data_IF_120796919233
#
_entry.id   IF_120796919233
#
_cell.length_a   1.000
_cell.length_b   1.000
_cell.length_c   1.000
_cell.angle_alpha   90.00
_cell.angle_beta   90.00
_cell.angle_gamma   90.00
#
_symmetry.space_group_name_H-M   'P 1'
#
loop_
_entity.id
_entity.type
_entity.pdbx_description
1 polymer ?
#
# COMPACT_ATOMS: atom_id res chain seq x y z
N UNK A 1 -30.61 -40.14 -25.46
CA UNK A 1 -31.17 -38.94 -24.51
C UNK A 1 -30.11 -39.32 -23.39
N UNK A 2 -29.44 -40.54 -22.89
CA UNK A 2 -28.31 -40.61 -21.87
C UNK A 2 -26.78 -39.96 -22.34
N UNK A 3 -26.62 -40.15 -23.59
CA UNK A 3 -25.54 -39.56 -23.90
C UNK A 3 -25.08 -38.61 -23.83
N UNK A 4 -26.16 -37.51 -23.99
CA UNK A 4 -25.93 -35.89 -23.85
C UNK A 4 -26.08 -35.07 -22.45
N UNK A 5 -27.13 -36.02 -21.45
CA UNK A 5 -27.14 -35.83 -19.83
C UNK A 5 -25.48 -36.34 -19.76
N UNK A 6 -24.88 -37.35 -20.26
CA UNK A 6 -23.03 -37.38 -19.65
C UNK A 6 -22.45 -36.66 -20.18
N UNK A 7 -22.48 -36.01 -21.44
CA UNK A 7 -21.72 -34.88 -22.02
C UNK A 7 -21.61 -33.65 -21.22
N UNK A 8 -23.08 -32.88 -20.63
CA UNK A 8 -23.27 -32.27 -19.93
C UNK A 8 -23.19 -32.27 -18.53
N UNK A 9 -22.82 -33.52 -17.68
CA UNK A 9 -22.36 -33.48 -16.47
C UNK A 9 -20.86 -33.86 -16.27
N UNK A 10 -20.04 -34.37 -17.61
CA UNK A 10 -18.40 -34.15 -17.60
C UNK A 10 -18.14 -32.27 -17.99
N UNK A 11 -19.04 -31.57 -19.18
CA UNK A 11 -18.56 -30.59 -19.23
C UNK A 11 -18.87 -29.53 -17.75
N UNK A 12 -20.16 -29.74 -16.82
CA UNK A 12 -19.96 -29.18 -15.53
C UNK A 12 -18.88 -29.24 -15.09
N UNK A 13 -18.44 -30.29 -14.82
CA UNK A 13 -17.57 -31.08 -13.95
C UNK A 13 -15.75 -30.38 -14.23
N UNK A 14 -16.18 -29.79 -15.66
CA UNK A 14 -14.87 -29.28 -15.80
C UNK A 14 -14.66 -27.86 -15.97
N UNK A 15 -15.78 -27.35 -15.76
CA UNK A 15 -16.07 -26.09 -15.40
C UNK A 15 -16.32 -25.34 -13.14
N UNK A 16 -15.88 -27.09 -12.93
CA UNK A 16 -15.58 -26.73 -11.58
C UNK A 16 -13.96 -25.99 -11.15
N UNK A 17 -13.37 -26.07 -12.32
CA UNK A 17 -11.59 -25.35 -11.83
C UNK A 17 -11.36 -23.80 -11.43
N UNK A 18 -11.66 -24.11 -9.78
CA UNK A 18 -10.28 -22.81 -9.59
C UNK A 18 -10.80 -21.65 -9.29
N UNK A 19 -12.34 -21.80 -8.59
CA UNK A 19 -12.46 -20.38 -7.72
C UNK A 19 -11.58 -20.70 -6.81
N UNK A 20 -10.60 -20.00 -6.60
CA UNK A 20 -9.81 -19.64 -5.50
C UNK A 20 -9.43 -17.99 -5.35
N UNK A 21 -10.08 -17.40 -3.98
CA UNK A 21 -9.53 -16.20 -3.20
C UNK A 21 -8.45 -16.28 -3.45
N UNK A 22 -8.19 -14.53 -4.14
CA UNK A 22 -6.69 -14.56 -3.82
C UNK A 22 -6.61 -14.38 -2.81
N UNK A 23 -5.55 -14.98 -1.61
CA UNK A 23 -4.47 -14.59 -0.57
C UNK A 23 -4.32 -13.25 -0.16
N UNK A 24 -4.37 -12.39 0.21
CA UNK A 24 -3.35 -10.92 0.63
C UNK A 24 -2.98 -10.81 1.83
N UNK A 25 -1.36 -10.91 1.24
CA UNK A 25 -0.84 -10.61 2.74
C UNK A 25 -0.28 -9.23 3.28
N UNK A 26 -1.40 -9.14 4.59
CA UNK A 26 -0.82 -7.66 5.61
C UNK A 26 0.11 -7.62 6.04
N UNK A 27 1.36 -6.78 6.29
CA UNK A 27 2.78 -6.96 6.76
C UNK A 27 1.98 -5.48 8.01
N UNK A 28 1.44 -5.90 8.82
CA UNK A 28 0.93 -5.09 9.91
C UNK A 28 2.26 -4.42 11.38
N UNK A 29 2.25 -2.92 10.61
CA UNK A 29 3.09 -2.67 11.56
C UNK A 29 5.15 -3.19 11.08
N UNK A 30 5.19 -2.86 9.84
CA UNK A 30 6.12 -3.26 9.18
C UNK A 30 7.69 -2.52 9.64
N UNK A 31 7.41 -1.72 10.10
CA UNK A 31 8.51 -0.41 11.57
C UNK A 31 8.69 -1.25 12.62
N UNK A 32 8.20 -2.03 12.62
CA UNK A 32 8.88 -3.07 13.97
C UNK A 32 9.67 -4.16 13.56
N UNK A 33 9.55 -4.73 12.09
CA UNK A 33 11.00 -5.64 11.91
C UNK A 33 12.29 -5.23 12.05
N UNK A 34 13.15 -6.24 11.51
CA UNK A 34 14.53 -5.58 11.19
C UNK A 34 14.81 -4.50 10.64
N UNK A 35 14.07 -5.01 8.96
CA UNK A 35 14.44 -4.47 7.63
C UNK A 35 12.83 -4.00 7.42
N UNK A 36 12.69 -2.61 7.75
CA UNK A 36 11.28 -1.97 7.33
C UNK A 36 10.97 -1.38 6.25
N UNK A 37 9.78 -1.60 5.54
CA UNK A 37 9.78 -1.73 4.22
C UNK A 37 10.43 -2.87 3.41
N UNK A 38 11.55 -3.04 3.28
CA UNK A 38 11.98 -4.10 2.61
C UNK A 38 11.61 -5.63 2.71
N UNK A 39 11.63 -6.06 3.97
CA UNK A 39 11.37 -7.02 4.28
C UNK A 39 10.00 -7.54 4.01
N UNK A 40 8.78 -6.79 3.64
CA UNK A 40 7.42 -6.72 3.14
C UNK A 40 7.50 -6.55 1.56
N UNK A 41 8.25 -6.06 1.20
CA UNK A 41 8.17 -6.01 -0.15
C UNK A 41 9.26 -7.39 -0.62
N UNK A 42 9.97 -7.94 -0.18
CA UNK A 42 10.43 -8.97 -0.52
C UNK A 42 9.56 -10.20 -0.63
N UNK A 43 8.91 -10.07 0.49
CA UNK A 43 7.59 -11.37 0.69
C UNK A 43 6.43 -10.96 -0.38
N UNK A 44 6.48 -9.94 -1.21
CA UNK A 44 5.45 -9.89 -1.74
C UNK A 44 3.88 -9.33 -1.16
N UNK A 45 4.44 -8.56 0.39
CA UNK A 45 3.40 -8.30 1.06
C UNK A 45 2.08 -7.31 0.17
N UNK A 46 1.01 -7.15 0.06
CA UNK A 46 0.00 -6.86 -0.60
C UNK A 46 -0.55 -5.31 -0.15
N UNK A 47 -0.41 -5.54 1.31
CA UNK A 47 -0.66 -4.03 2.16
C UNK A 47 0.84 -3.72 3.33
N UNK A 48 1.35 -2.82 3.49
CA UNK A 48 2.21 -2.30 3.71
C UNK A 48 2.24 -1.54 4.76
N UNK A 49 1.84 -1.26 6.12
CA UNK A 49 1.17 -0.72 7.35
C UNK A 49 2.54 0.22 7.73
N UNK A 50 2.08 1.58 7.91
CA UNK A 50 2.71 2.86 8.80
C UNK A 50 2.10 3.52 9.63
N UNK A 51 2.14 3.40 10.74
CA UNK A 51 1.34 4.48 11.98
C UNK A 51 1.94 5.08 11.89
N UNK A 52 1.46 6.52 11.68
CA UNK A 52 2.04 8.02 11.62
C UNK A 52 1.45 9.22 12.74
N UNK A 53 2.34 9.49 13.05
CA UNK A 53 2.43 10.93 14.19
C UNK A 53 2.98 12.14 13.73
N UNK A 54 2.20 13.16 13.30
CA UNK A 54 2.41 14.30 13.07
C UNK A 54 3.26 15.37 13.95
N UNK A 55 4.59 15.21 13.34
CA UNK A 55 5.77 16.14 14.80
C UNK A 55 6.68 16.80 13.95
N UNK A 56 6.64 18.18 14.38
CA UNK A 56 7.36 19.32 13.70
C UNK A 56 7.45 19.56 12.54
N UNK A 57 6.09 19.13 11.87
CA UNK A 57 6.11 19.54 9.91
C UNK A 57 6.66 18.12 9.49
N UNK A 58 6.66 17.42 9.89
CA UNK A 58 7.00 15.70 9.68
C UNK A 58 6.05 14.48 9.99
N UNK A 59 5.76 13.56 9.33
CA UNK A 59 5.62 12.29 9.59
C UNK A 59 6.02 10.91 9.95
N UNK A 60 6.29 11.00 11.73
CA UNK A 60 6.79 9.72 12.23
C UNK A 60 6.62 8.84 12.02
N UNK A 61 6.87 7.71 12.30
CA UNK A 61 6.51 6.43 12.00
C UNK A 61 6.74 5.45 13.82
N UNK A 62 5.76 5.34 14.38
CA UNK A 62 5.89 4.68 15.39
C UNK A 62 4.53 4.23 16.20
N UNK A 63 5.11 3.20 16.98
CA UNK A 63 3.64 2.39 17.46
C UNK A 63 2.98 3.70 18.59
N UNK A 64 3.86 4.08 19.10
CA UNK A 64 3.39 5.14 19.96
C UNK A 64 4.24 6.18 20.32
N UNK A 65 3.20 7.47 20.54
CA UNK A 65 4.23 8.50 20.74
C UNK A 65 5.84 8.64 21.64
N UNK A 66 5.57 7.62 22.71
CA UNK A 66 6.74 7.73 23.80
C UNK A 66 8.05 6.42 22.98
N UNK A 67 7.42 6.18 21.54
CA UNK A 67 8.76 5.39 20.98
C UNK A 67 9.23 6.50 19.16
N UNK A 68 8.65 7.34 19.49
CA UNK A 68 9.31 7.96 18.19
C UNK A 68 11.16 7.94 17.89
N UNK A 69 11.45 8.05 17.03
CA UNK A 69 12.72 8.27 16.69
C UNK A 69 13.07 9.04 15.72
N UNK A 70 14.16 10.49 15.94
CA UNK A 70 13.99 11.26 15.44
C UNK A 70 14.55 11.00 13.53
N UNK A 71 15.13 9.53 13.51
CA UNK A 71 15.22 9.09 12.17
C UNK A 71 14.08 8.64 11.51
N UNK A 72 12.99 7.65 12.07
CA UNK A 72 11.79 7.29 11.27
C UNK A 72 10.89 8.19 11.32
N UNK A 73 11.25 8.94 10.11
CA UNK A 73 10.52 9.38 9.31
C UNK A 73 9.55 8.57 8.32
N UNK A 74 8.17 8.69 7.43
CA UNK A 74 7.46 8.19 7.04
C UNK A 74 8.05 8.37 5.69
N UNK A 75 9.10 9.39 4.90
CA UNK A 75 10.22 9.29 3.76
C UNK A 75 10.92 8.83 4.12
N UNK A 76 11.64 8.83 5.10
CA UNK A 76 12.83 8.08 5.18
C UNK A 76 12.36 6.36 5.40
N UNK A 77 11.47 6.10 5.98
CA UNK A 77 11.36 4.66 5.92
C UNK A 77 10.60 4.21 4.71
N UNK A 78 9.86 4.86 4.37
CA UNK A 78 8.53 4.03 3.02
C UNK A 78 9.17 4.79 1.13
N UNK A 79 8.53 6.21 2.17
CA UNK A 79 8.42 7.18 0.52
C UNK A 79 10.13 6.72 -0.54
N UNK A 80 11.16 7.12 0.38
CA UNK A 80 12.26 7.28 -0.35
C UNK A 80 13.06 6.16 -1.39
N UNK A 81 12.35 4.65 -0.34
CA UNK A 81 12.91 3.07 -0.96
C UNK A 81 11.89 2.96 -2.02
N UNK A 82 10.73 3.14 -1.64
CA UNK A 82 9.61 3.24 -2.62
C UNK A 82 10.22 4.09 -4.02
N UNK A 83 10.19 5.67 -3.83
CA UNK A 83 10.62 6.32 -5.03
C UNK A 83 11.92 5.37 -5.63
N UNK A 84 12.98 4.92 -4.89
CA UNK A 84 13.94 4.57 -5.58
C UNK A 84 13.86 3.29 -6.36
N UNK A 85 13.43 2.62 -5.73
CA UNK A 85 12.57 1.24 -6.54
C UNK A 85 12.15 1.87 -7.96
N UNK A 86 11.20 2.97 -7.90
CA UNK A 86 10.24 3.97 -9.50
C UNK A 86 11.63 4.19 -10.18
N UNK A 87 12.48 4.86 -9.54
CA UNK A 87 13.63 5.54 -10.62
C UNK A 87 14.78 4.62 -10.58
N UNK A 88 15.06 3.46 -10.47
CA UNK A 88 15.59 2.11 -11.05
C UNK A 88 14.75 1.46 -12.03
N UNK A 89 14.00 1.75 -12.48
CA UNK A 89 12.88 1.58 -13.52
C UNK A 89 12.27 2.34 -13.95
N UNK A 90 12.66 3.69 -14.28
CA UNK A 90 12.50 4.42 -15.30
C UNK A 90 11.05 5.12 -14.62
N UNK A 91 10.60 5.19 -13.48
CA UNK A 91 9.64 5.92 -12.72
C UNK A 91 8.22 4.78 -13.70
N UNK A 92 8.43 3.38 -14.10
CA UNK A 92 7.35 2.70 -14.71
C UNK A 92 6.55 1.53 -13.35
N UNK A 93 7.55 1.49 -12.57
CA UNK A 93 6.74 0.36 -11.73
C UNK A 93 7.82 0.10 -10.17
N UNK A 94 7.36 -0.52 -9.44
CA UNK A 94 8.40 -1.12 -8.05
C UNK A 94 8.83 -2.47 -8.29
N UNK A 95 8.66 -2.84 -8.98
CA UNK A 95 8.90 -4.40 -9.50
C UNK A 95 8.70 -4.73 -10.62
N UNK A 96 9.89 -5.60 -11.26
CA UNK A 96 9.91 -6.42 -12.29
C UNK A 96 8.82 -7.79 -12.72
N UNK A 97 7.76 -8.20 -11.57
CA UNK A 97 6.77 -9.09 -11.88
C UNK A 97 5.92 -8.00 -11.75
N UNK A 98 5.34 -8.04 -13.29
CA UNK A 98 4.24 -7.13 -13.97
C UNK A 98 2.84 -7.57 -12.95
N UNK A 99 2.83 -8.23 -12.39
CA UNK A 99 1.24 -9.05 -11.10
C UNK A 99 2.03 -8.37 -9.52
N UNK A 100 2.85 -7.73 -9.56
CA UNK A 100 2.86 -7.40 -8.10
C UNK A 100 3.10 -5.41 -7.79
N UNK A 101 2.19 -5.14 -7.60
CA UNK A 101 2.22 -3.96 -6.52
C UNK A 101 1.42 -4.04 -5.23
N UNK A 102 1.52 -2.95 -4.37
CA UNK A 102 1.18 -2.61 -2.84
C UNK A 102 0.83 -1.47 -2.29
N UNK A 103 -0.25 -1.76 -1.56
CA UNK A 103 -0.67 -0.86 -0.68
C UNK A 103 0.45 0.06 0.18
N UNK A 104 0.72 1.19 0.21
CA UNK A 104 0.73 2.01 1.74
C UNK A 104 0.10 2.15 2.39
N UNK A 105 -0.32 1.53 3.58
CA UNK A 105 -1.20 1.97 4.09
C UNK A 105 -0.74 2.68 5.51
N UNK A 106 -1.23 4.18 5.49
CA UNK A 106 -0.97 4.98 6.40
C UNK A 106 -2.45 5.11 7.67
N UNK A 107 -1.38 4.52 8.88
CA UNK A 107 -3.09 4.35 9.88
C UNK A 107 -2.42 5.79 10.61
N UNK A 108 -3.26 6.72 10.07
CA UNK A 108 -3.29 7.82 11.08
C UNK A 108 -3.42 8.01 12.51
N UNK A 109 -2.80 7.66 13.83
CA UNK A 109 -2.94 7.86 15.51
C UNK A 109 -3.49 9.09 15.90
N UNK A 110 -3.53 10.12 15.11
CA UNK A 110 -3.66 11.39 15.38
C UNK A 110 -5.04 12.12 14.75
N UNK A 111 -4.63 13.59 14.85
CA UNK A 111 -6.10 13.80 13.76
C UNK A 111 -5.35 14.19 12.75
N UNK A 112 -6.54 13.98 11.29
CA UNK A 112 -6.33 13.29 10.20
C UNK A 112 -5.68 14.45 9.50
N UNK A 113 -6.28 15.86 10.07
CA UNK A 113 -6.35 17.50 9.46
C UNK A 113 -4.87 18.03 10.32
N UNK A 114 -4.51 17.29 10.47
CA UNK A 114 -2.67 17.78 10.98
C UNK A 114 -1.93 16.77 10.63
N UNK A 115 -2.03 15.94 9.71
CA UNK A 115 -1.68 14.84 8.92
C UNK A 115 -2.17 14.48 7.65
N UNK A 116 -2.79 15.01 6.94
CA UNK A 116 -3.24 14.93 5.83
C UNK A 116 -2.18 16.08 4.68
N UNK A 117 -2.06 16.99 5.18
CA UNK A 117 -1.61 18.41 4.60
C UNK A 117 -0.08 17.90 4.37
N UNK A 118 0.51 17.45 5.70
CA UNK A 118 2.04 16.78 5.57
C UNK A 118 1.99 15.28 4.36
N UNK A 119 1.13 14.63 4.35
CA UNK A 119 1.23 13.56 3.33
C UNK A 119 1.30 13.77 2.35
N UNK A 120 0.32 14.84 2.01
CA UNK A 120 -0.31 15.11 0.37
C UNK A 120 1.06 16.26 0.15
N UNK A 121 1.73 16.62 0.64
CA UNK A 121 2.74 18.01 0.02
C UNK A 121 4.17 16.36 -0.07
N UNK A 122 4.61 15.58 0.69
CA UNK A 122 5.27 14.49 0.83
C UNK A 122 4.91 13.67 -0.64
N UNK A 123 3.80 13.41 -0.79
CA UNK A 123 3.51 12.21 -2.42
C UNK A 123 3.29 13.20 -3.65
N UNK A 124 2.82 14.41 -3.60
CA UNK A 124 3.00 15.46 -4.80
C UNK A 124 4.14 15.82 -5.07
N UNK A 125 5.08 15.70 -4.42
CA UNK A 125 6.73 15.33 -4.98
C UNK A 125 6.81 14.67 -6.08
N UNK A 126 6.17 13.54 -5.96
CA UNK A 126 7.07 12.47 -6.73
C UNK A 126 5.28 11.71 -7.24
N UNK A 127 4.47 12.23 -7.81
CA UNK A 127 3.71 12.09 -7.99
C UNK A 127 3.12 10.77 -9.42
N UNK A 128 4.59 10.92 -10.24
CA UNK A 128 5.01 9.53 -10.98
C UNK A 128 4.95 8.30 -10.02
N UNK A 129 5.23 8.16 -8.92
CA UNK A 129 5.28 7.18 -7.52
C UNK A 129 4.45 7.02 -7.21
N UNK A 130 3.40 8.01 -6.54
CA UNK A 130 1.86 7.63 -5.76
C UNK A 130 0.88 7.99 -6.36
N UNK A 131 0.80 8.82 -7.60
CA UNK A 131 -0.80 9.40 -8.61
C UNK A 131 -0.95 8.15 -9.62
N UNK A 132 -1.92 7.83 -9.48
CA UNK A 132 -2.55 6.48 -10.57
C UNK A 132 -2.97 7.30 -11.59
N UNK A 133 -3.61 8.19 -11.53
CA UNK A 133 -3.77 9.01 -13.04
C UNK A 133 -2.75 9.28 -13.61
N UNK A 134 -1.32 9.73 -12.92
CA UNK A 134 -0.63 10.01 -13.82
C UNK A 134 0.93 8.63 -14.01
N UNK A 135 0.55 7.83 -13.49
CA UNK A 135 1.32 6.78 -13.48
C UNK A 135 0.19 5.47 -12.68
N UNK A 136 -0.58 4.49 -13.89
CA UNK A 136 -1.48 3.55 -13.60
C UNK A 136 -0.67 2.78 -12.35
N UNK A 137 0.70 2.37 -12.47
CA UNK A 137 1.41 1.36 -11.94
C UNK A 137 2.11 2.07 -10.42
N UNK A 138 1.74 3.64 -10.28
CA UNK A 138 2.19 3.84 -9.16
C UNK A 138 1.39 3.32 -7.50
N UNK A 139 2.15 3.24 -6.43
CA UNK A 139 2.13 2.77 -5.41
C UNK A 139 0.48 3.33 -4.68
N UNK A 140 -0.58 2.59 -4.43
CA UNK A 140 -1.45 3.44 -4.19
C UNK A 140 -1.47 3.38 -2.48
N UNK A 141 -1.48 4.75 -1.86
CA UNK A 141 -1.98 5.21 -0.78
C UNK A 141 -3.56 4.64 -0.19
N UNK A 142 -3.21 3.96 1.24
CA UNK A 142 -4.81 3.35 1.83
C UNK A 142 -4.51 4.30 2.91
N UNK A 143 -5.68 4.91 3.05
CA UNK A 143 -5.51 6.01 4.67
C UNK A 143 -6.49 5.03 5.82
N UNK A 144 -6.10 5.11 6.54
CA UNK A 144 -6.87 4.21 7.84
C UNK A 144 -6.79 4.99 9.42
N UNK A 145 -7.07 4.87 10.19
CA UNK A 145 -7.16 5.09 11.25
C UNK A 145 -8.53 6.34 11.73
N UNK A 146 -7.78 7.60 12.18
CA UNK A 146 -8.58 8.92 12.00
C UNK A 146 -8.69 9.46 10.80
N UNK A 147 -9.68 9.61 10.33
CA UNK A 147 -10.12 10.39 9.14
C UNK A 147 -10.98 10.99 8.95
N UNK A 148 -10.84 11.81 7.75
CA UNK A 148 -11.89 13.39 6.92
C UNK A 148 -13.37 12.66 7.12
N UNK A 149 -14.24 13.15 7.02
CA UNK A 149 -15.73 12.52 7.15
C UNK A 149 -15.82 12.00 5.74
N UNK A 150 -16.28 11.10 5.87
CA UNK A 150 -16.47 10.45 4.30
C UNK A 150 -17.01 11.39 3.20
N UNK A 151 -18.05 12.46 3.35
CA UNK A 151 -18.26 12.77 2.58
C UNK A 151 -17.19 14.37 1.45
N UNK A 152 -15.67 13.73 2.43
CA UNK A 152 -14.73 14.68 1.66
C UNK A 152 -13.48 13.69 1.15
N UNK A 153 -13.93 12.34 0.99
CA UNK A 153 -12.73 11.37 0.37
C UNK A 153 -12.17 11.94 -0.92
N UNK A 154 -13.22 12.04 -1.63
CA UNK A 154 -12.41 12.77 -3.19
C UNK A 154 -11.49 13.84 -3.39
N UNK A 155 -11.34 14.67 -1.92
CA UNK A 155 -10.33 15.93 -1.94
C UNK A 155 -8.71 14.77 -1.16
N UNK A 156 -8.61 13.31 -1.09
CA UNK A 156 -7.63 13.05 -0.52
C UNK A 156 -7.20 11.81 -1.70
N UNK A 157 -5.63 11.25 -1.47
CA UNK A 157 -5.03 10.34 -2.42
C UNK A 157 -5.87 8.81 -2.36
#
# INVERSE_FOLDING_TARGET
MNLVKGILMVLLLFISGHLSAQILIHSHNDYTHAHPFWGAYEQKANFIEADVFPVSGKLMVAHSKNYIHADSTLSSMYLQPIIHLFQQRHYKTVSDDPHYSFYLMIDIKEKWDSVLPILMHELNQHPECFDRRKNPMAVQIFISGDRPPDTTFHHYP
#
